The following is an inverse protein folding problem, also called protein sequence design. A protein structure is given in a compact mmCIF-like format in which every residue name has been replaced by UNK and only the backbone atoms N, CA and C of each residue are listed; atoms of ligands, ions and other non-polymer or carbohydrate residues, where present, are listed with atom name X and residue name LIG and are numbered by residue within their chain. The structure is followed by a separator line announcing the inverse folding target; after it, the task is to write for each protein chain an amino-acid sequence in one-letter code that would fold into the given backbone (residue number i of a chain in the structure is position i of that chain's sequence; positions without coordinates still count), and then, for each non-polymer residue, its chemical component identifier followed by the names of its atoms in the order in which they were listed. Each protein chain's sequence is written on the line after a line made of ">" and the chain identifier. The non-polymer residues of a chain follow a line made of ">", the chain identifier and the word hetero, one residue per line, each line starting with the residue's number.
data_IF_062815359948
#
_entry.id   IF_062815359948
#
_cell.length_a   1.000
_cell.length_b   1.000
_cell.length_c   1.000
_cell.angle_alpha   90.00
_cell.angle_beta   90.00
_cell.angle_gamma   90.00
#
_symmetry.space_group_name_H-M   'P 1'
#
loop_
_entity.id
_entity.type
_entity.pdbx_description
1 polymer ?
#
# COMPACT_ATOMS: atom_id res chain seq x y z
N UNK A 1 -27.02 -13.88 15.96
CA UNK A 1 -26.25 -13.50 16.73
C UNK A 1 -24.85 -14.45 15.34
N UNK A 2 -25.54 -15.93 15.74
CA UNK A 2 -24.72 -17.20 15.33
C UNK A 2 -24.25 -16.79 13.61
N UNK A 3 -24.71 -16.27 12.63
CA UNK A 3 -23.99 -15.89 11.49
C UNK A 3 -23.52 -14.60 11.17
N UNK A 4 -23.89 -13.71 12.28
CA UNK A 4 -23.11 -12.23 12.01
C UNK A 4 -21.47 -12.88 12.62
N UNK A 5 -21.45 -13.70 14.09
CA UNK A 5 -20.16 -14.27 14.69
C UNK A 5 -19.71 -15.37 13.73
N UNK A 6 -20.12 -15.83 12.77
CA UNK A 6 -19.34 -16.82 11.75
C UNK A 6 -18.82 -15.56 10.99
N UNK A 7 -19.90 -15.05 10.68
CA UNK A 7 -18.88 -13.86 9.38
C UNK A 7 -17.97 -12.93 9.55
N UNK A 8 -18.02 -12.57 10.47
CA UNK A 8 -16.75 -11.93 11.56
C UNK A 8 -15.38 -12.84 11.95
N UNK A 9 -15.65 -14.13 12.07
CA UNK A 9 -14.86 -14.72 12.14
C UNK A 9 -14.28 -15.49 10.43
N UNK A 10 -15.06 -15.34 9.59
CA UNK A 10 -15.06 -16.33 8.46
C UNK A 10 -13.43 -15.99 8.06
N UNK A 11 -12.14 -15.36 8.24
CA UNK A 11 -10.97 -15.05 7.99
C UNK A 11 -11.38 -14.21 6.75
N UNK A 12 -11.77 -13.49 6.77
CA UNK A 12 -12.21 -12.51 5.37
C UNK A 12 -12.55 -11.21 5.52
N UNK A 13 -12.20 -9.94 5.12
CA UNK A 13 -12.88 -8.69 5.22
C UNK A 13 -14.17 -8.32 4.84
N UNK A 14 -14.49 -7.53 5.98
CA UNK A 14 -16.30 -7.39 5.79
C UNK A 14 -16.40 -6.16 5.83
N UNK A 15 -16.96 -5.54 4.20
CA UNK A 15 -16.94 -4.61 4.18
C UNK A 15 -17.84 -3.64 5.18
N UNK A 16 -17.96 -2.84 5.48
CA UNK A 16 -18.60 -1.59 6.63
C UNK A 16 -18.69 -0.22 5.74
N UNK A 17 -18.64 0.17 5.12
CA UNK A 17 -18.55 1.41 4.25
C UNK A 17 -18.37 1.12 2.80
N UNK A 18 -19.49 2.04 2.33
CA UNK A 18 -19.47 2.09 0.81
C UNK A 18 -19.22 3.99 0.04
N UNK A 19 -18.43 4.29 -0.86
CA UNK A 19 -18.37 5.52 -1.08
C UNK A 19 -18.04 6.64 -0.11
N UNK A 20 -17.17 6.48 0.70
CA UNK A 20 -17.32 7.47 1.98
C UNK A 20 -18.91 7.61 2.79
N UNK A 21 -19.68 6.89 2.47
CA UNK A 21 -20.96 6.78 2.98
C UNK A 21 -22.05 7.53 2.20
N UNK A 22 -21.65 7.89 1.00
CA UNK A 22 -22.76 8.74 0.05
C UNK A 22 -23.66 7.42 -0.45
N UNK A 23 -24.67 7.84 -0.43
CA UNK A 23 -26.26 7.16 -0.46
C UNK A 23 -26.17 6.48 -2.22
N UNK A 24 -25.85 7.04 -3.34
CA UNK A 24 -25.83 6.63 -4.68
C UNK A 24 -24.06 6.73 -5.33
N UNK A 25 -23.88 6.19 -4.54
CA UNK A 25 -21.88 6.20 -5.35
C UNK A 25 -21.92 4.81 -5.93
N UNK A 26 -20.76 4.89 -6.58
CA UNK A 26 -20.27 3.95 -7.67
C UNK A 26 -20.32 2.47 -6.89
N UNK A 27 -20.75 2.31 -5.47
CA UNK A 27 -20.28 1.13 -4.77
C UNK A 27 -18.90 0.64 -4.15
N UNK A 28 -18.31 1.68 -4.14
CA UNK A 28 -16.99 1.13 -4.11
C UNK A 28 -16.64 1.15 -2.51
N UNK A 29 -15.99 0.29 -2.01
CA UNK A 29 -15.54 -0.45 -0.21
C UNK A 29 -14.99 0.58 0.20
N UNK A 30 -15.07 1.46 1.11
CA UNK A 30 -14.02 2.71 1.52
C UNK A 30 -13.90 2.28 2.72
N UNK A 31 -14.12 1.74 3.82
CA UNK A 31 -14.32 0.74 4.91
C UNK A 31 -14.35 -0.52 5.24
N UNK A 32 -13.90 -1.30 6.21
CA UNK A 32 -14.25 -2.59 6.23
C UNK A 32 -13.33 -3.06 7.71
N UNK A 33 -14.02 -4.18 8.14
CA UNK A 33 -13.29 -5.20 9.43
C UNK A 33 -12.67 -5.64 8.56
N UNK A 34 -11.09 -5.68 8.92
CA UNK A 34 -10.05 -6.52 8.18
C UNK A 34 -10.19 -8.02 8.22
N UNK A 35 -9.29 -8.54 7.45
CA UNK A 35 -9.37 -10.07 7.35
C UNK A 35 -8.26 -10.42 9.13
N UNK A 36 -9.18 -11.20 9.87
CA UNK A 36 -8.37 -11.70 10.79
C UNK A 36 -7.33 -11.90 11.44
N UNK A 37 -6.62 -13.20 9.87
CA UNK A 37 -5.20 -13.30 9.69
C UNK A 37 -4.22 -11.79 9.75
N UNK A 38 -4.63 -11.22 8.56
CA UNK A 38 -3.94 -10.39 8.16
C UNK A 38 -3.79 -9.34 9.47
N UNK A 39 -5.02 -8.77 10.76
CA UNK A 39 -4.86 -7.93 11.41
C UNK A 39 -3.76 -9.07 12.59
N UNK A 40 -3.48 -10.11 13.33
CA UNK A 40 -2.88 -11.02 13.52
C UNK A 40 -1.54 -10.95 13.01
N UNK A 41 -0.96 -10.55 11.72
CA UNK A 41 0.19 -10.45 11.31
C UNK A 41 0.35 -9.29 11.22
N UNK A 42 -0.34 -8.34 10.73
CA UNK A 42 0.19 -6.72 11.31
C UNK A 42 0.54 -6.62 12.63
N UNK A 43 -0.19 -7.07 13.60
CA UNK A 43 0.16 -7.14 15.68
C UNK A 43 1.20 -7.80 15.71
N UNK A 44 1.68 -8.76 14.98
CA UNK A 44 3.12 -10.11 15.56
C UNK A 44 4.12 -8.76 14.11
N UNK A 45 4.03 -8.33 13.78
CA UNK A 45 5.05 -7.44 12.74
C UNK A 45 5.28 -5.98 13.43
N UNK A 46 4.08 -5.93 14.08
CA UNK A 46 4.60 -4.30 15.35
C UNK A 46 5.30 -4.43 16.13
N UNK A 47 5.72 -6.01 16.36
CA UNK A 47 6.75 -6.34 18.03
C UNK A 47 6.91 -5.64 18.96
N UNK A 48 5.38 -5.31 19.67
CA UNK A 48 4.96 -4.74 20.33
C UNK A 48 5.42 -5.26 21.81
N UNK A 49 6.20 -4.57 22.68
CA UNK A 49 6.55 -4.91 24.15
C UNK A 49 5.66 -3.90 25.32
N UNK A 50 5.50 -4.53 26.47
CA UNK A 50 4.46 -3.67 27.64
C UNK A 50 4.98 -2.12 27.74
N UNK A 51 4.08 -1.51 27.90
CA UNK A 51 5.07 0.06 28.09
C UNK A 51 5.13 0.98 26.80
N UNK A 52 5.18 0.47 25.97
CA UNK A 52 5.15 0.89 24.45
C UNK A 52 3.63 1.97 24.02
N UNK A 53 3.96 3.27 24.03
CA UNK A 53 2.51 3.85 23.21
C UNK A 53 2.70 3.56 21.82
N UNK A 54 1.43 3.35 20.93
CA UNK A 54 1.05 3.02 19.92
C UNK A 54 -0.10 4.16 19.59
N UNK A 55 0.54 4.59 17.90
CA UNK A 55 -0.66 5.36 17.12
C UNK A 55 -1.42 4.29 16.27
N UNK A 56 -2.45 4.13 16.33
CA UNK A 56 -3.23 3.40 14.82
C UNK A 56 -3.62 4.64 13.65
N UNK A 57 -3.58 4.48 12.91
CA UNK A 57 -4.32 5.03 11.34
C UNK A 57 -5.07 4.42 10.90
N UNK A 58 -6.66 4.63 10.81
CA UNK A 58 -7.40 4.25 10.53
C UNK A 58 -8.47 3.29 11.65
N UNK A 59 -8.85 4.44 12.73
CA UNK A 59 -9.76 3.50 13.51
C UNK A 59 -11.03 2.26 13.00
N UNK A 60 -11.66 2.71 12.14
CA UNK A 60 -12.20 1.67 11.22
C UNK A 60 -13.89 1.18 12.25
N UNK A 61 -13.82 0.09 12.39
CA UNK A 61 -14.93 -0.43 13.46
C UNK A 61 -14.43 -0.77 15.15
N UNK A 62 -13.19 0.19 15.11
CA UNK A 62 -12.55 -0.14 16.59
C UNK A 62 -11.61 -1.19 16.93
N UNK A 63 -11.80 -2.69 16.32
CA UNK A 63 -11.72 -3.74 16.69
C UNK A 63 -9.92 -4.33 16.72
N UNK A 64 -8.82 -3.62 15.28
CA UNK A 64 -7.49 -3.03 15.93
C UNK A 64 -7.27 -2.40 17.07
N UNK A 65 -8.29 -1.01 17.46
CA UNK A 65 -7.82 -0.73 18.84
C UNK A 65 -8.01 -1.40 19.73
N UNK A 66 -8.93 -2.19 19.91
CA UNK A 66 -9.53 -2.71 21.09
C UNK A 66 -8.31 -4.01 21.41
N UNK A 67 -7.90 -4.48 20.38
CA UNK A 67 -7.17 -5.48 20.90
C UNK A 67 -5.72 -5.03 21.06
N UNK A 68 -5.66 -3.55 20.65
CA UNK A 68 -4.19 -3.16 21.23
C UNK A 68 -4.23 -2.34 22.68
N UNK A 69 -5.54 -1.95 23.02
CA UNK A 69 -5.78 -1.84 24.35
C UNK A 69 -5.97 -2.80 24.98
N UNK A 70 -6.46 -3.71 24.87
CA UNK A 70 -6.18 -5.23 25.52
C UNK A 70 -5.06 -5.45 25.77
N UNK A 71 -3.69 -5.52 25.00
CA UNK A 71 -2.05 -5.65 24.99
C UNK A 71 -1.59 -4.72 25.78
N UNK A 72 -1.85 -3.35 26.14
CA UNK A 72 -1.65 -2.17 26.54
C UNK A 72 -2.49 -1.32 27.59
N UNK A 73 -3.23 -1.77 27.89
CA UNK A 73 -3.96 -0.72 28.09
C UNK A 73 -4.62 0.72 27.66
N UNK A 74 -5.98 1.08 27.75
CA UNK A 74 -6.06 2.30 27.41
C UNK A 74 -5.41 3.50 27.26
N UNK A 75 -4.57 3.92 28.09
CA UNK A 75 -4.11 4.75 28.18
C UNK A 75 -2.49 5.25 27.34
N UNK A 76 -2.39 3.94 26.64
CA UNK A 76 -1.50 3.38 25.60
C UNK A 76 -1.47 3.48 24.12
N UNK A 77 -2.80 3.45 23.58
CA UNK A 77 -3.47 3.53 22.55
C UNK A 77 -4.20 4.73 21.96
N UNK A 78 -3.88 5.12 21.07
CA UNK A 78 -4.34 6.01 20.00
C UNK A 78 -4.42 6.16 19.15
N UNK A 79 -5.57 6.28 18.56
CA UNK A 79 -6.24 5.92 16.98
C UNK A 79 -7.18 7.01 16.64
N UNK A 80 -6.65 7.26 15.38
CA UNK A 80 -7.39 8.09 14.48
C UNK A 80 -7.94 7.80 13.18
N UNK A 81 -9.30 8.43 12.99
CA UNK A 81 -10.29 8.15 11.72
C UNK A 81 -10.68 9.81 10.81
N UNK A 82 -10.63 9.53 9.77
CA UNK A 82 -10.98 10.43 9.11
C UNK A 82 -12.20 10.47 8.94
N UNK A 83 -13.24 9.32 9.11
CA UNK A 83 -14.33 9.70 8.78
C UNK A 83 -15.51 10.00 10.22
N UNK A 84 -15.92 11.28 10.11
CA UNK A 84 -16.85 11.76 11.52
C UNK A 84 -18.00 10.25 12.33
N UNK A 85 -18.48 10.09 11.20
CA UNK A 85 -19.60 8.83 11.30
C UNK A 85 -18.83 7.50 12.10
N UNK A 86 -18.25 7.06 11.12
CA UNK A 86 -17.11 5.56 11.32
C UNK A 86 -16.71 6.29 13.04
N UNK A 87 -15.91 6.97 13.03
CA UNK A 87 -15.33 7.49 14.04
C UNK A 87 -15.97 7.78 15.46
N UNK A 88 -16.98 7.74 15.46
CA UNK A 88 -18.53 8.12 16.65
C UNK A 88 -18.63 6.21 16.69
N UNK A 89 -19.33 5.62 15.39
CA UNK A 89 -19.48 4.31 15.34
C UNK A 89 -17.79 3.17 16.11
N UNK A 90 -17.04 3.65 16.11
CA UNK A 90 -16.24 2.98 16.66
C UNK A 90 -16.00 3.57 18.03
N UNK A 91 -16.06 4.30 18.45
CA UNK A 91 -16.30 5.32 20.05
C UNK A 91 -17.12 4.47 20.82
N UNK A 92 -18.36 4.51 20.41
CA UNK A 92 -19.48 3.83 20.94
C UNK A 92 -19.05 2.08 21.03
N UNK A 93 -18.71 1.61 19.94
CA UNK A 93 -18.58 -0.30 19.82
C UNK A 93 -17.49 -0.21 20.78
N UNK A 94 -16.43 0.45 20.96
CA UNK A 94 -15.03 0.12 21.62
C UNK A 94 -15.63 0.97 23.51
N UNK A 95 -16.45 1.75 23.38
CA UNK A 95 -17.13 2.05 25.30
C UNK A 95 -17.94 0.97 25.44
N UNK A 96 -18.94 0.22 24.57
CA UNK A 96 -19.32 -0.98 24.79
C UNK A 96 -18.59 -2.10 25.62
N UNK A 97 -17.61 -2.21 24.84
CA UNK A 97 -16.82 -3.51 24.66
C UNK A 97 -15.65 -3.18 25.93
N UNK A 98 -15.63 -1.55 26.56
CA UNK A 98 -15.10 -1.95 27.86
C UNK A 98 -13.73 -0.67 27.58
N UNK A 99 -13.59 -0.77 26.43
CA UNK A 99 -12.06 0.22 26.27
C UNK A 99 -12.36 1.70 25.95
N UNK A 100 -11.67 2.64 26.33
CA UNK A 100 -11.55 3.59 26.13
C UNK A 100 -10.11 4.42 25.54
N UNK A 101 -9.60 3.75 24.61
CA UNK A 101 -8.26 4.56 24.12
C UNK A 101 -8.21 5.96 23.76
N UNK A 102 -7.55 6.88 23.40
CA UNK A 102 -7.49 8.16 22.79
C UNK A 102 -7.95 7.88 21.54
N UNK A 103 -8.99 8.42 21.18
CA UNK A 103 -9.79 8.70 19.85
C UNK A 103 -9.37 9.88 19.41
N UNK A 104 -9.35 10.22 18.24
CA UNK A 104 -9.32 11.60 17.20
C UNK A 104 -10.03 11.33 16.17
N UNK A 105 -10.94 12.20 15.50
CA UNK A 105 -11.48 12.68 14.04
C UNK A 105 -10.32 13.48 13.34
N UNK A 106 -9.62 13.20 12.41
CA UNK A 106 -8.57 13.17 11.72
C UNK A 106 -8.00 12.78 10.69
N UNK A 107 -7.17 13.59 9.92
CA UNK A 107 -6.04 12.81 8.80
C UNK A 107 -4.93 12.48 9.68
N UNK A 108 -4.72 11.23 9.26
CA UNK A 108 -3.86 10.11 9.43
C UNK A 108 -2.58 10.70 8.80
N UNK A 109 -2.84 11.05 8.11
CA UNK A 109 -1.25 11.77 7.26
C UNK A 109 -0.27 12.88 7.82
N UNK A 110 -1.58 13.19 8.97
CA UNK A 110 -0.75 14.91 9.57
C UNK A 110 -0.93 14.25 11.09
N UNK A 111 0.64 15.00 11.50
CA UNK A 111 0.94 14.44 12.93
C UNK A 111 -0.36 14.36 13.91
N UNK A 112 -0.76 13.79 15.16
CA UNK A 112 -1.27 14.17 16.29
C UNK A 112 -0.81 15.25 17.07
N UNK A 113 -1.90 16.28 17.20
CA UNK A 113 -1.05 17.49 17.97
C UNK A 113 -1.07 17.04 19.61
N UNK A 114 0.05 17.39 20.18
CA UNK A 114 0.50 17.19 21.62
C UNK A 114 0.50 15.54 21.63
N UNK A 115 0.21 14.87 21.15
CA UNK A 115 0.46 13.10 20.87
C UNK A 115 1.89 13.06 21.79
N UNK A 116 3.12 13.81 21.43
CA UNK A 116 4.71 13.77 21.18
C UNK A 116 5.08 12.64 20.72
N UNK A 117 5.99 11.82 21.17
CA UNK A 117 6.26 10.87 20.51
C UNK A 117 5.98 9.65 20.67
N UNK A 118 5.82 8.25 19.57
CA UNK A 118 4.98 7.25 19.91
C UNK A 118 6.36 6.31 19.85
N UNK A 119 6.37 4.75 20.05
CA UNK A 119 7.08 3.65 20.04
C UNK A 119 6.26 2.43 18.69
N UNK A 120 5.87 2.86 18.47
CA UNK A 120 4.60 2.06 17.45
C UNK A 120 3.72 2.59 16.69
N UNK A 121 4.05 2.62 15.45
CA UNK A 121 2.78 3.28 14.74
C UNK A 121 2.30 2.19 13.66
N UNK A 122 0.96 1.81 13.57
CA UNK A 122 0.36 1.15 12.33
C UNK A 122 -0.87 1.51 11.94
N UNK A 123 -0.81 1.46 10.20
CA UNK A 123 -1.80 2.02 9.47
C UNK A 123 -2.57 0.65 8.72
N UNK A 124 -3.94 1.05 9.68
CA UNK A 124 -4.91 -0.07 8.61
C UNK A 124 -5.80 0.53 7.65
N UNK A 125 -4.96 1.19 6.60
CA UNK A 125 -5.66 2.01 5.29
C UNK A 125 -3.80 2.08 4.42
N UNK A 126 -4.26 1.98 3.24
CA UNK A 126 -3.17 1.79 2.56
C UNK A 126 -2.49 2.94 2.00
N UNK A 127 -1.26 3.26 1.93
CA UNK A 127 -0.26 4.72 1.94
C UNK A 127 0.47 4.28 0.15
N UNK A 128 0.35 5.27 -0.04
CA UNK A 128 1.03 5.43 -1.83
C UNK A 128 2.43 5.19 -1.41
N UNK A 129 2.72 6.04 -0.57
CA UNK A 129 4.15 6.12 0.23
C UNK A 129 3.93 6.16 1.81
N UNK A 130 5.20 6.23 2.17
CA UNK A 130 5.31 6.53 3.74
C UNK A 130 5.46 8.20 4.11
N UNK A 131 4.76 8.50 4.93
CA UNK A 131 4.83 10.01 4.81
C UNK A 131 6.20 10.56 5.77
N UNK A 132 6.86 10.95 5.47
CA UNK A 132 7.94 11.44 6.57
C UNK A 132 7.42 12.04 7.66
N UNK A 133 6.46 12.97 7.59
CA UNK A 133 5.64 13.42 8.78
C UNK A 133 5.35 12.69 9.93
N UNK A 134 4.83 11.25 9.16
CA UNK A 134 4.50 10.34 10.30
C UNK A 134 5.47 9.63 11.03
N UNK A 135 6.71 9.64 10.42
CA UNK A 135 7.92 9.20 11.10
C UNK A 135 8.71 10.08 11.79
N UNK A 136 8.55 11.47 12.07
CA UNK A 136 8.55 12.39 12.98
C UNK A 136 8.19 12.36 14.40
N UNK A 137 6.79 11.54 14.47
CA UNK A 137 6.33 11.02 15.58
C UNK A 137 6.50 9.95 16.36
N UNK A 138 7.53 8.62 15.53
CA UNK A 138 8.04 8.08 16.20
C UNK A 138 9.74 8.00 16.87
N UNK A 139 9.85 7.59 17.79
CA UNK A 139 11.12 7.16 18.65
C UNK A 139 12.10 6.69 17.71
N UNK A 140 13.54 6.83 17.91
CA UNK A 140 14.44 5.73 17.20
C UNK A 140 14.39 4.42 18.10
N UNK A 141 14.37 3.79 17.39
CA UNK A 141 14.28 2.30 17.88
C UNK A 141 12.76 2.05 17.63
N UNK A 142 11.66 2.49 17.51
CA UNK A 142 10.63 2.62 16.93
C UNK A 142 9.50 1.62 16.00
N UNK A 143 8.95 1.63 15.29
CA UNK A 143 8.45 0.41 14.44
C UNK A 143 6.97 0.91 13.94
N UNK A 144 7.17 0.70 12.69
CA UNK A 144 5.67 0.95 11.56
C UNK A 144 5.76 0.32 10.88
N UNK A 145 4.42 -0.25 11.09
CA UNK A 145 3.99 -1.30 10.28
C UNK A 145 2.54 -0.70 9.14
N UNK A 146 2.94 -0.80 7.87
CA UNK A 146 1.49 -0.15 6.68
C UNK A 146 1.68 -1.10 5.72
N UNK A 147 0.69 -0.90 4.79
CA UNK A 147 0.24 -1.32 3.95
C UNK A 147 0.45 0.15 3.04
N UNK A 148 1.43 -0.52 2.19
CA UNK A 148 1.44 0.24 0.52
C UNK A 148 0.93 -0.41 -0.51
N UNK A 149 0.34 0.52 -1.12
CA UNK A 149 -0.54 0.54 -2.44
C UNK A 149 0.61 1.33 -3.47
N UNK A 150 1.23 0.93 -4.17
CA UNK A 150 1.98 1.81 -5.49
C UNK A 150 1.27 1.55 -6.42
N UNK A 151 1.91 2.41 -7.25
CA UNK A 151 1.49 2.62 -8.54
C UNK A 151 1.36 1.63 -9.67
N UNK A 152 2.59 0.76 -9.27
CA UNK A 152 2.34 -0.37 -10.32
C UNK A 152 1.74 -1.44 -9.76
N UNK A 153 0.31 -1.25 -9.39
CA UNK A 153 -0.66 -2.60 -8.72
C UNK A 153 -0.13 -2.72 -7.40
N UNK A 154 1.57 -2.90 -7.23
CA UNK A 154 1.86 -3.36 -6.19
C UNK A 154 1.71 -3.24 -4.35
N UNK A 155 0.33 -4.25 -3.85
CA UNK A 155 -0.04 -4.15 -2.95
C UNK A 155 1.05 -4.80 -1.65
N UNK A 156 1.62 -3.94 -0.50
CA UNK A 156 2.62 -4.49 0.01
C UNK A 156 2.67 -4.46 1.10
N UNK A 157 2.73 -5.28 2.47
CA UNK A 157 3.38 -4.90 4.15
C UNK A 157 4.68 -4.36 3.98
N UNK A 158 4.95 -2.91 4.57
CA UNK A 158 6.02 -2.73 5.16
C UNK A 158 6.31 -2.37 6.50
N UNK A 159 7.31 -3.31 6.78
CA UNK A 159 8.35 -2.92 8.47
C UNK A 159 8.99 -2.33 8.50
N UNK A 160 9.04 -0.97 8.93
CA UNK A 160 10.30 0.18 9.11
C UNK A 160 10.36 0.52 10.63
N UNK A 161 12.05 0.47 10.86
CA UNK A 161 12.42 0.75 12.36
C UNK A 161 13.21 2.05 12.00
N UNK A 162 13.07 2.95 12.86
CA UNK A 162 13.28 4.46 12.80
C UNK A 162 14.26 4.61 13.02
N UNK A 163 14.98 5.02 12.72
CA UNK A 163 16.79 5.17 13.33
C UNK A 163 17.10 6.47 14.06
N UNK A 164 18.19 6.72 14.52
CA UNK A 164 18.60 8.01 15.40
C UNK A 164 18.74 9.21 14.96
N UNK A 165 18.68 8.91 13.49
CA UNK A 165 19.01 9.96 12.15
C UNK A 165 17.75 10.89 12.32
N UNK A 166 16.54 9.84 12.48
CA UNK A 166 15.05 10.09 11.77
C UNK A 166 15.08 9.00 10.60
N UNK A 167 15.98 8.34 9.86
CA UNK A 167 15.72 7.29 9.05
C UNK A 167 14.68 6.50 9.02
N UNK A 168 13.81 5.87 8.12
CA UNK A 168 13.18 4.52 8.19
C UNK A 168 13.41 3.57 7.49
N UNK A 169 14.34 2.61 7.86
CA UNK A 169 14.40 1.48 7.33
C UNK A 169 13.80 0.28 7.36
N UNK A 170 13.80 -0.76 6.45
CA UNK A 170 13.42 -2.33 6.97
C UNK A 170 12.67 -3.52 5.91
N UNK A 171 11.97 -4.41 5.80
CA UNK A 171 11.62 -5.05 4.70
C UNK A 171 10.57 -4.82 4.06
N UNK A 172 10.01 -5.50 3.36
CA UNK A 172 8.53 -5.77 2.55
C UNK A 172 8.16 -6.96 3.24
N UNK A 173 7.01 -7.13 3.62
CA UNK A 173 6.47 -8.21 4.21
C UNK A 173 5.21 -8.91 3.73
N UNK A 174 5.86 -9.44 2.38
CA UNK A 174 4.40 -9.86 1.57
C UNK A 174 3.47 -9.04 1.43
N UNK A 175 2.66 -9.94 0.79
CA UNK A 175 1.47 -9.11 0.13
C UNK A 175 0.09 -8.48 1.15
N UNK A 176 -0.17 -7.61 0.78
CA UNK A 176 -1.38 -6.81 1.38
C UNK A 176 -2.00 -6.12 0.54
N UNK A 177 -3.50 -6.28 0.83
CA UNK A 177 -4.48 -5.08 0.06
C UNK A 177 -5.35 -4.35 0.97
N UNK A 178 -5.57 -3.07 0.86
CA UNK A 178 -6.10 -2.33 1.88
C UNK A 178 -6.76 -1.09 1.00
N UNK A 179 -8.35 -0.92 1.80
CA UNK A 179 -8.47 0.44 0.95
C UNK A 179 -7.76 1.65 1.13
N UNK A 180 -7.29 2.49 0.47
CA UNK A 180 -6.51 3.66 0.31
C UNK A 180 -6.71 4.58 1.54
N UNK A 181 -5.98 5.19 2.19
CA UNK A 181 -6.03 6.39 3.05
C UNK A 181 -6.79 7.21 1.78
N UNK A 182 -7.86 8.16 2.48
CA UNK A 182 -8.30 9.08 1.72
C UNK A 182 -7.51 10.19 0.80
N UNK A 183 -6.28 11.01 1.88
CA UNK A 183 -5.67 11.63 0.80
C UNK A 183 -4.46 10.94 0.27
N UNK A 184 -4.19 9.11 -0.17
CA UNK A 184 -3.17 8.37 -0.58
C UNK A 184 -4.09 7.80 -1.91
N UNK A 185 -5.31 8.19 -2.13
CA UNK A 185 -6.31 8.24 -3.51
C UNK A 185 -5.74 8.43 -4.64
N UNK A 186 -5.28 7.70 -5.68
CA UNK A 186 -4.57 7.97 -6.50
C UNK A 186 -5.66 8.31 -7.68
N UNK A 187 -5.61 9.29 -8.47
CA UNK A 187 -6.33 9.70 -9.54
C UNK A 187 -6.48 8.46 -10.49
N UNK A 188 -7.52 8.49 -11.66
CA UNK A 188 -7.65 7.75 -12.70
C UNK A 188 -6.69 7.40 -13.32
N UNK A 189 -6.66 6.44 -14.44
CA UNK A 189 -5.48 6.28 -15.39
C UNK A 189 -5.71 7.60 -16.14
N UNK A 190 -4.20 7.81 -16.58
CA UNK A 190 -3.78 9.23 -17.70
C UNK A 190 -4.45 8.68 -18.47
N UNK A 191 -5.20 10.28 -19.01
CA UNK A 191 -5.73 10.41 -20.53
C UNK A 191 -4.67 9.98 -21.35
N UNK A 192 -5.37 9.33 -22.17
CA UNK A 192 -4.43 8.33 -23.43
C UNK A 192 -5.34 8.87 -24.37
N UNK A 193 -4.36 9.61 -25.65
CA UNK A 193 -4.92 9.84 -26.82
C UNK A 193 -4.13 9.18 -27.99
N UNK A 194 -4.45 9.01 -29.39
CA UNK A 194 -4.51 8.33 -30.51
C UNK A 194 -4.25 7.54 -30.79
N UNK A 195 -4.37 6.85 -31.82
CA UNK A 195 -4.06 5.70 -32.83
C UNK A 195 -3.22 4.44 -31.87
N UNK A 196 -4.06 3.10 -31.61
CA UNK A 196 -2.48 2.44 -31.07
C UNK A 196 -2.27 1.92 -31.91
N UNK A 197 -0.74 1.23 -31.60
CA UNK A 197 -0.09 0.42 -32.41
C UNK A 197 -0.11 -1.34 -31.63
N UNK A 198 -0.59 -2.02 -32.35
CA UNK A 198 -0.41 -3.53 -31.67
C UNK A 198 0.88 -4.06 -31.89
N UNK A 199 1.21 -4.63 -30.65
CA UNK A 199 2.30 -5.99 -31.29
C UNK A 199 2.14 -7.23 -30.96
N UNK A 200 3.00 -8.30 -30.67
CA UNK A 200 2.88 -9.33 -29.78
C UNK A 200 3.40 -8.95 -28.59
N UNK A 201 2.27 -9.60 -27.71
CA UNK A 201 3.04 -9.34 -26.63
C UNK A 201 4.03 -9.29 -25.79
N UNK A 202 5.17 -10.55 -26.50
CA UNK A 202 6.13 -11.07 -25.99
C UNK A 202 6.51 -11.03 -24.42
N UNK A 203 5.91 -10.74 -23.51
CA UNK A 203 5.62 -10.61 -22.02
C UNK A 203 3.90 -10.97 -21.75
N UNK A 204 3.61 -12.39 -21.20
CA UNK A 204 2.10 -12.74 -20.67
C UNK A 204 2.03 -11.62 -19.42
N UNK A 205 0.60 -10.94 -19.53
CA UNK A 205 0.21 -9.85 -18.52
C UNK A 205 0.08 -10.47 -16.79
N UNK A 206 -0.45 -11.75 -16.95
CA UNK A 206 -0.32 -11.94 -15.78
C UNK A 206 0.80 -12.09 -15.26
N UNK A 207 2.33 -11.87 -15.55
CA UNK A 207 3.58 -11.99 -14.74
C UNK A 207 3.74 -10.61 -13.89
N UNK A 208 2.89 -9.41 -14.60
CA UNK A 208 2.67 -8.06 -14.21
C UNK A 208 2.21 -8.19 -12.87
N UNK A 209 1.67 -8.94 -12.63
CA UNK A 209 0.59 -9.03 -11.40
C UNK A 209 1.66 -9.73 -9.99
N UNK A 210 2.66 -10.41 -10.27
CA UNK A 210 4.12 -11.41 -9.10
C UNK A 210 4.17 -9.95 -8.81
N UNK A 211 4.43 -9.90 -7.14
CA UNK A 211 4.59 -8.93 -6.52
C UNK A 211 5.99 -8.49 -6.16
N UNK A 212 6.97 -9.18 -6.79
CA UNK A 212 8.33 -9.20 -6.21
C UNK A 212 8.32 -8.72 -7.73
N UNK A 213 8.29 -9.19 -8.82
CA UNK A 213 7.87 -8.06 -10.26
C UNK A 213 7.33 -6.67 -9.66
N UNK A 214 6.18 -6.39 -9.27
CA UNK A 214 5.73 -5.52 -8.94
C UNK A 214 6.11 -4.33 -8.20
N UNK A 215 6.94 -4.95 -7.33
CA UNK A 215 8.19 -3.66 -6.57
C UNK A 215 9.43 -3.53 -7.08
N UNK A 216 10.07 -4.55 -8.00
CA UNK A 216 10.88 -3.90 -8.65
C UNK A 216 10.62 -3.23 -9.87
N UNK A 217 9.92 -3.19 -10.86
CA UNK A 217 9.38 -2.62 -11.70
C UNK A 217 8.59 -1.42 -11.26
N UNK A 218 7.98 -1.67 -10.05
CA UNK A 218 7.66 0.44 -9.56
C UNK A 218 8.65 0.77 -9.10
N UNK A 219 10.00 0.30 -8.65
CA UNK A 219 10.79 1.31 -8.37
C UNK A 219 12.09 1.46 -9.59
N UNK A 220 11.78 0.90 -10.73
CA UNK A 220 12.72 1.05 -12.32
C UNK A 220 11.81 1.90 -12.91
N UNK A 221 10.37 1.76 -12.76
CA UNK A 221 9.27 2.77 -13.49
C UNK A 221 8.65 3.88 -12.72
N UNK A 222 9.18 4.31 -12.20
CA UNK A 222 8.34 5.56 -11.07
C UNK A 222 7.41 6.41 -12.19
N UNK A 223 6.12 6.39 -11.49
CA UNK A 223 5.18 7.47 -12.30
C UNK A 223 4.10 6.32 -13.71
N UNK A 224 4.70 4.94 -13.77
CA UNK A 224 3.88 4.09 -14.30
C UNK A 224 2.94 3.57 -13.28
N UNK A 225 1.40 3.85 -13.95
CA UNK A 225 0.41 3.31 -13.15
C UNK A 225 -0.45 2.14 -13.38
N UNK A 226 -0.42 0.66 -12.99
CA UNK A 226 -0.75 -0.11 -13.75
C UNK A 226 -2.27 -0.40 -12.78
N UNK A 227 -2.98 -0.57 -13.68
CA UNK A 227 -4.45 -1.61 -13.27
C UNK A 227 -4.54 -2.82 -13.88
N UNK A 228 -5.49 -3.54 -13.37
CA UNK A 228 -5.48 -4.96 -13.78
C UNK A 228 -6.88 -5.38 -13.26
N UNK A 229 -7.95 -6.64 -13.69
CA UNK A 229 -9.22 -7.53 -14.07
C UNK A 229 -8.74 -8.33 -14.08
N UNK A 230 -9.13 -9.80 -13.82
CA UNK A 230 -9.12 -11.01 -13.97
C UNK A 230 -10.51 -11.42 -14.85
N UNK A 231 -10.32 -11.83 -16.05
CA UNK A 231 -10.91 -12.43 -16.83
C UNK A 231 -11.28 -13.79 -16.81
N UNK A 232 -11.06 -14.70 -15.95
CA UNK A 232 -11.56 -16.01 -15.95
C UNK A 232 -10.54 -16.79 -16.65
N UNK A 233 -10.27 -16.35 -17.46
CA UNK A 233 -9.29 -16.97 -18.39
C UNK A 233 -7.89 -16.65 -18.25
N UNK A 234 -7.63 -15.39 -18.12
CA UNK A 234 -6.15 -14.55 -17.82
C UNK A 234 -6.61 -13.38 -16.95
N UNK A 235 -5.72 -12.27 -17.30
CA UNK A 235 -5.29 -11.25 -16.49
C UNK A 235 -5.52 -10.15 -17.90
N UNK A 236 -6.28 -8.92 -17.99
CA UNK A 236 -6.23 -8.00 -18.85
C UNK A 236 -5.18 -6.67 -17.57
N UNK A 237 -4.71 -5.99 -18.09
CA UNK A 237 -3.36 -5.08 -17.66
C UNK A 237 -3.99 -3.39 -18.61
N UNK A 238 -4.11 -2.32 -17.97
CA UNK A 238 -4.28 -1.12 -18.19
C UNK A 238 -2.47 -0.38 -17.76
N UNK A 239 -1.71 -0.08 -18.33
CA UNK A 239 -0.88 0.67 -17.78
C UNK A 239 -0.58 2.25 -18.57
N UNK A 240 -0.24 3.33 -17.76
CA UNK A 240 -0.26 4.37 -18.46
C UNK A 240 0.65 4.89 -17.21
N UNK A 241 1.59 6.24 -17.72
CA UNK A 241 2.33 7.07 -17.42
C UNK A 241 1.58 8.90 -17.58
N UNK A 242 2.26 9.56 -16.80
CA UNK A 242 2.29 10.54 -17.05
C UNK A 242 1.97 11.44 -18.77
N UNK A 243 2.70 11.39 -19.33
CA UNK A 243 3.59 11.94 -20.30
C UNK A 243 2.43 11.63 -21.61
N UNK A 244 1.07 10.52 -21.28
CA UNK A 244 0.33 9.94 -21.82
C UNK A 244 0.45 8.38 -22.10
N UNK A 245 1.79 7.94 -22.32
CA UNK A 245 2.25 6.82 -23.05
C UNK A 245 1.42 6.29 -22.12
N UNK A 246 0.78 4.77 -22.97
CA UNK A 246 0.12 3.47 -22.53
C UNK A 246 0.39 2.26 -23.13
N UNK A 247 -0.11 1.51 -22.68
CA UNK A 247 -0.39 0.13 -22.87
C UNK A 247 -1.56 -0.42 -22.18
N UNK A 248 -2.04 -1.53 -23.39
CA UNK A 248 -3.27 -2.46 -22.82
C UNK A 248 -2.44 -4.24 -23.48
N UNK A 249 -3.27 -4.71 -22.28
CA UNK A 249 -2.60 -5.90 -22.89
C UNK A 249 -3.50 -7.09 -21.85
N UNK A 250 -4.04 -8.31 -22.33
CA UNK A 250 -4.97 -8.99 -22.05
C UNK A 250 -4.04 -10.82 -22.44
N UNK A 251 -4.06 -11.36 -21.72
CA UNK A 251 -3.50 -13.03 -21.30
C UNK A 251 -4.07 -13.60 -23.04
N UNK A 252 -2.94 -14.13 -24.09
CA UNK A 252 -3.50 -14.37 -25.43
C UNK A 252 -3.55 -13.32 -26.16
N UNK A 253 -3.38 -12.29 -25.98
CA UNK A 253 -4.08 -11.20 -27.10
C UNK A 253 -2.50 -10.64 -27.42
N UNK A 254 -3.13 -9.43 -28.39
CA UNK A 254 -1.94 -8.87 -28.93
C UNK A 254 -1.72 -7.34 -27.55
N UNK A 255 -0.88 -6.60 -27.59
CA UNK A 255 -0.60 -5.61 -26.84
C UNK A 255 -0.85 -4.37 -27.62
N UNK A 256 -1.82 -3.48 -27.16
CA UNK A 256 -2.27 -2.36 -27.89
C UNK A 256 -1.06 -1.06 -27.03
N UNK A 257 -0.66 -0.40 -27.96
CA UNK A 257 0.36 0.58 -26.95
C UNK A 257 0.01 2.19 -27.85
N UNK A 258 0.04 3.31 -27.05
CA UNK A 258 -0.80 4.64 -27.05
C UNK A 258 0.41 5.48 -26.79
N UNK A 259 0.68 6.75 -27.40
CA UNK A 259 0.93 7.42 -26.75
C UNK A 259 2.44 7.36 -27.08
N UNK A 260 3.04 8.89 -26.76
CA UNK A 260 5.02 8.83 -27.10
C UNK A 260 5.23 7.63 -26.46
N UNK A 261 6.55 6.78 -27.33
CA UNK A 261 7.23 6.03 -26.92
C UNK A 261 6.49 4.55 -26.72
N UNK A 262 7.25 3.33 -25.62
CA UNK A 262 7.12 2.09 -26.30
C UNK A 262 7.05 1.75 -24.85
N UNK A 263 5.98 1.79 -23.89
CA UNK A 263 5.69 1.59 -23.15
C UNK A 263 5.73 0.26 -22.27
N UNK A 264 4.94 -0.56 -23.27
CA UNK A 264 5.50 -1.85 -22.64
C UNK A 264 6.76 -2.44 -23.16
N UNK A 265 7.51 -2.76 -24.14
CA UNK A 265 9.30 -2.74 -24.14
C UNK A 265 9.68 -2.31 -23.12
N UNK A 266 9.87 -1.32 -22.37
CA UNK A 266 10.08 -0.74 -21.71
C UNK A 266 9.99 -1.39 -19.90
N UNK A 267 8.26 -2.11 -20.03
CA UNK A 267 7.79 -3.09 -19.01
C UNK A 267 8.69 -4.40 -19.20
N UNK A 268 8.95 -5.11 -20.33
CA UNK A 268 9.04 -6.60 -20.94
C UNK A 268 11.35 -6.15 -20.75
N UNK A 269 11.48 -5.06 -20.71
CA UNK A 269 13.17 -4.81 -20.63
C UNK A 269 13.37 -4.99 -19.06
N UNK A 270 12.14 -4.11 -18.34
CA UNK A 270 12.41 -4.62 -17.01
C UNK A 270 12.38 -5.78 -16.28
N UNK A 271 11.28 -6.54 -17.02
CA UNK A 271 11.11 -7.94 -16.73
C UNK A 271 12.64 -8.70 -17.09
N UNK A 272 13.36 -9.02 -17.92
CA UNK A 272 14.40 -9.43 -18.54
C UNK A 272 15.40 -8.98 -17.04
N UNK A 273 15.87 -7.53 -16.68
CA UNK A 273 16.56 -7.39 -15.89
C UNK A 273 15.91 -8.15 -14.29
N UNK A 274 14.41 -8.18 -14.13
CA UNK A 274 14.26 -8.65 -12.55
C UNK A 274 14.35 -10.33 -12.82
N UNK A 275 14.37 -11.16 -14.00
CA UNK A 275 14.59 -12.27 -14.04
C UNK A 275 15.87 -12.58 -13.81
N UNK A 276 17.48 -11.64 -14.45
CA UNK A 276 18.50 -11.87 -14.22
C UNK A 276 18.74 -11.78 -13.03
N UNK A 277 18.35 -10.96 -11.93
CA UNK A 277 17.94 -10.67 -11.06
C UNK A 277 18.02 -11.95 -10.01
N UNK A 278 17.08 -13.24 -10.92
CA UNK A 278 16.62 -14.22 -10.14
C UNK A 278 15.12 -14.15 -9.75
N UNK A 279 14.71 -13.38 -10.12
CA UNK A 279 13.22 -13.29 -9.77
C UNK A 279 13.12 -13.28 -8.24
N UNK A 280 13.81 -12.16 -7.77
CA UNK A 280 13.30 -12.21 -5.74
C UNK A 280 12.14 -12.08 -5.45
N UNK A 281 11.69 -12.66 -4.64
CA UNK A 281 10.46 -13.11 -3.79
C UNK A 281 10.15 -11.15 -2.90
N UNK A 282 9.31 -10.92 -2.51
CA UNK A 282 8.79 -9.44 -1.84
C UNK A 282 9.56 -9.44 -0.74
N UNK A 283 9.75 -10.36 0.10
CA UNK A 283 10.76 -10.64 1.20
C UNK A 283 12.18 -10.15 1.14
N UNK A 284 12.59 -10.27 0.16
CA UNK A 284 13.98 -9.64 -0.26
C UNK A 284 13.95 -8.16 -0.62
N UNK A 285 13.02 -7.70 -0.71
CA UNK A 285 12.79 -6.72 -1.06
C UNK A 285 13.11 -5.51 0.62
N UNK A 286 13.17 -4.29 0.13
CA UNK A 286 13.01 -3.80 1.49
C UNK A 286 12.98 -1.41 0.79
N UNK A 287 12.13 -0.92 1.78
CA UNK A 287 12.26 0.44 1.83
C UNK A 287 13.06 1.05 2.46
N UNK A 288 13.47 2.38 2.57
CA UNK A 288 14.37 3.65 3.18
C UNK A 288 13.73 4.76 3.03
N UNK A 289 13.61 4.79 4.13
CA UNK A 289 12.53 6.58 4.18
C UNK A 289 12.90 7.23 4.86
N UNK A 290 13.49 8.78 4.06
CA UNK A 290 14.33 9.93 4.76
C UNK A 290 13.87 11.33 4.62
N UNK A 291 13.89 12.09 4.64
CA UNK A 291 13.37 13.74 5.16
C UNK A 291 13.20 13.73 3.13
N UNK A 292 14.36 13.38 2.10
CA UNK A 292 14.47 13.78 1.34
C UNK A 292 13.62 12.96 0.21
N UNK A 293 12.87 11.74 0.86
CA UNK A 293 12.07 10.89 -0.01
C UNK A 293 12.56 9.26 0.51
N UNK A 294 11.86 8.66 -0.46
CA UNK A 294 12.34 7.13 -0.47
C UNK A 294 12.97 6.27 -1.63
N UNK A 295 13.38 4.78 -1.01
CA UNK A 295 13.97 4.20 -2.48
C UNK A 295 13.74 2.63 -1.73
N UNK A 296 13.38 1.79 -2.76
CA UNK A 296 13.38 0.61 -2.56
C UNK A 296 14.98 0.04 -2.78
N UNK A 297 15.17 -1.38 -2.02
CA UNK A 297 16.15 -1.42 -2.28
C UNK A 297 16.06 -3.47 -2.08
N UNK A 298 17.27 -3.80 -2.71
CA UNK A 298 16.97 -5.67 -2.92
C UNK A 298 18.33 -6.09 -2.20
N UNK A 299 17.71 -7.20 -1.32
CA UNK A 299 18.96 -7.92 -0.19
C UNK A 299 19.07 -6.76 1.10
N UNK A 300 19.86 -5.63 0.63
CA UNK A 300 20.50 -4.93 2.11
C UNK A 300 20.05 -3.25 1.54
N UNK A 301 20.03 -2.40 2.75
CA UNK A 301 19.77 -0.96 2.32
C UNK A 301 21.10 -0.26 1.51
N UNK A 302 21.78 -0.59 1.40
CA UNK A 302 22.77 -0.30 0.36
C UNK A 302 22.07 -0.58 -1.12
N UNK A 303 21.77 -1.62 -1.82
CA UNK A 303 22.12 -1.91 -2.96
C UNK A 303 20.37 -1.26 -3.10
N UNK A 304 20.65 -0.50 -3.90
CA UNK A 304 19.36 0.74 -3.97
C UNK A 304 18.97 0.16 -5.28
N UNK A 305 17.43 0.08 -5.86
CA UNK A 305 16.73 -0.41 -7.12
C UNK A 305 17.04 1.16 -8.44
N UNK A 306 17.59 1.40 -8.68
CA UNK A 306 17.67 3.19 -9.16
C UNK A 306 16.88 3.15 -10.45
N UNK A 307 16.00 4.38 -10.28
CA UNK A 307 15.56 4.61 -11.82
C UNK A 307 15.89 4.13 -13.27
N UNK A 308 15.10 3.62 -13.88
CA UNK A 308 15.92 3.35 -15.32
C UNK A 308 16.09 4.52 -16.24
N UNK A 309 16.47 4.74 -17.07
CA UNK A 309 17.06 5.96 -18.19
C UNK A 309 16.27 5.25 -19.55
N UNK A 310 15.25 5.34 -20.00
CA UNK A 310 14.65 5.21 -21.88
C UNK A 310 14.97 6.04 -22.54
N UNK A 311 15.79 7.63 -21.85
CA UNK A 311 15.74 8.52 -23.04
C UNK A 311 17.03 8.06 -23.60
N UNK A 312 18.28 7.69 -23.43
CA UNK A 312 19.18 7.70 -23.58
C UNK A 312 19.35 6.33 -24.93
N UNK A 313 18.48 5.76 -25.58
CA UNK A 313 18.12 4.48 -26.18
C UNK A 313 17.60 4.98 -27.40
N UNK A 314 17.84 5.89 -28.01
CA UNK A 314 17.02 5.93 -29.52
C UNK A 314 18.28 7.48 -29.65
N UNK A 315 19.55 6.72 -30.02
CA UNK A 315 20.73 7.29 -31.10
C UNK A 315 20.12 6.52 -32.03
N UNK A 316 19.88 6.20 -33.79
CA UNK A 316 19.58 5.76 -34.42
C UNK A 316 21.43 5.51 -34.98
N UNK A 317 22.33 4.10 -35.00
CA UNK A 317 22.86 4.09 -35.63
C UNK A 317 22.63 3.87 -37.12
N UNK A 318 23.77 5.69 -37.27
CA UNK A 318 23.54 5.80 -39.22
C UNK A 318 23.88 4.83 -39.56
#
# INVERSE_FOLDING_TARGET
>A
MDAWLALVNSDEPVVTQLDDGAEDGPGIATSSNSMPSMVARMLGLLEIDDGQRVLEIGTGTGYMAALLCERLGDDLVHSVELDPVVARQAAEALAQAGYRPHLRVGDGEQPWPGLGLVDRVIATCALRYVPYSLLRQVRPGGVVVAPLAREFWSGALVRLRVQDDGTAVGPFCGGATYMPMRSHRAPDLHDVRGRGRARAAGLDPARLLDLGFALFAGARLPGVRLIHQDNGEGVQVWVTRENGSAATAATGEEVWQYGPGFLWEEIEQIWWEYEAAGRPDADQFGLTVTDRGQHVWLGEPRQVIHTADFAKAVAPTG
#
